data_IF_292021076917
#
_entry.id   IF_292021076917
#
_cell.length_a   1.000
_cell.length_b   1.000
_cell.length_c   1.000
_cell.angle_alpha   90.00
_cell.angle_beta   90.00
_cell.angle_gamma   90.00
#
_symmetry.space_group_name_H-M   'P 1'
#
loop_
_entity.id
_entity.type
_entity.pdbx_description
1 polymer ?
#
# COMPACT_ATOMS: atom_id res chain seq x y z
N UNK A 1 18.86 -26.81 2.72
CA UNK A 1 17.07 -25.97 2.64
C UNK A 1 16.53 -27.06 1.97
N UNK A 2 15.30 -28.12 2.85
CA UNK A 2 14.66 -28.78 1.97
C UNK A 2 14.79 -29.05 0.60
N UNK A 3 14.13 -27.87 -0.07
CA UNK A 3 14.16 -28.36 -1.39
C UNK A 3 15.13 -28.12 -2.18
N UNK A 4 16.42 -27.81 -1.23
CA UNK A 4 18.08 -27.22 -2.35
C UNK A 4 18.75 -29.02 -2.00
N UNK A 5 17.53 -29.86 -1.44
CA UNK A 5 18.82 -31.29 -0.83
C UNK A 5 18.15 -32.49 -1.37
N UNK A 6 16.96 -32.09 -2.00
CA UNK A 6 16.05 -33.36 -3.09
C UNK A 6 15.64 -32.59 -4.27
N UNK A 7 15.88 -31.68 -4.84
CA UNK A 7 15.94 -31.34 -6.36
C UNK A 7 16.76 -30.30 -6.62
N UNK A 8 17.36 -30.40 -8.03
CA UNK A 8 18.60 -29.64 -8.79
C UNK A 8 17.94 -28.55 -8.82
N UNK A 9 18.68 -27.77 -8.23
CA UNK A 9 18.16 -26.16 -7.89
C UNK A 9 19.89 -25.19 -8.29
N UNK A 10 19.08 -24.14 -9.36
CA UNK A 10 20.49 -23.26 -9.57
C UNK A 10 20.52 -22.31 -7.93
N UNK A 11 19.53 -22.13 -7.17
CA UNK A 11 19.62 -21.24 -5.82
C UNK A 11 18.21 -20.81 -5.02
N UNK A 12 18.03 -20.55 -4.20
CA UNK A 12 16.80 -20.00 -3.88
C UNK A 12 16.98 -18.26 -3.56
N UNK A 13 15.90 -17.75 -3.23
CA UNK A 13 15.69 -15.86 -3.15
C UNK A 13 14.78 -16.06 -2.30
N UNK A 14 14.69 -14.53 -1.32
CA UNK A 14 13.87 -14.15 -0.69
C UNK A 14 13.04 -12.69 -1.74
N UNK A 15 11.31 -12.97 -1.26
CA UNK A 15 10.90 -12.11 -2.82
C UNK A 15 9.67 -11.05 -1.35
N UNK A 16 8.82 -10.74 -1.96
CA UNK A 16 7.84 -9.59 -1.58
C UNK A 16 8.18 -8.97 -0.22
N UNK A 17 7.31 -8.63 0.28
CA UNK A 17 7.22 -7.24 1.93
C UNK A 17 7.86 -7.82 2.90
N UNK A 18 8.29 -8.66 2.75
CA UNK A 18 9.45 -9.57 3.90
C UNK A 18 11.20 -8.72 3.74
N UNK A 19 11.28 -9.37 2.06
CA UNK A 19 12.57 -8.69 1.42
C UNK A 19 12.76 -7.38 1.48
N UNK A 20 11.74 -6.80 1.19
CA UNK A 20 11.64 -5.28 0.78
C UNK A 20 11.69 -4.58 2.23
N UNK A 21 11.61 -5.27 3.16
CA UNK A 21 11.23 -4.62 4.56
C UNK A 21 10.45 -3.59 4.82
N UNK A 22 9.26 -3.71 3.96
CA UNK A 22 7.82 -3.20 3.91
C UNK A 22 6.59 -3.63 4.64
N UNK A 23 6.60 -4.55 5.18
CA UNK A 23 5.99 -5.46 6.18
C UNK A 23 5.25 -4.70 7.44
N UNK A 24 4.00 -4.62 7.75
CA UNK A 24 3.17 -3.89 8.70
C UNK A 24 2.98 -4.88 9.66
N UNK A 25 3.19 -4.90 10.91
CA UNK A 25 2.81 -5.09 11.85
C UNK A 25 1.32 -6.34 12.10
N UNK A 26 0.74 -7.27 12.36
CA UNK A 26 1.56 -8.84 12.68
C UNK A 26 2.20 -9.37 11.55
N UNK A 27 3.48 -9.91 11.91
CA UNK A 27 4.46 -10.38 9.84
C UNK A 27 2.92 -11.85 9.95
N UNK A 28 2.17 -11.57 9.12
CA UNK A 28 1.49 -12.71 8.42
C UNK A 28 1.79 -13.63 7.70
N UNK A 29 2.58 -13.00 6.57
CA UNK A 29 3.03 -13.76 5.08
C UNK A 29 4.32 -13.17 4.48
N UNK A 30 5.27 -14.64 4.09
CA UNK A 30 6.66 -14.80 4.22
C UNK A 30 6.48 -15.04 2.35
N UNK A 31 7.30 -13.90 1.27
CA UNK A 31 7.67 -14.95 0.39
C UNK A 31 8.57 -15.69 -0.28
N UNK A 32 8.75 -16.92 -0.38
CA UNK A 32 10.38 -16.76 -1.02
C UNK A 32 10.13 -17.68 -2.21
N UNK A 33 11.54 -18.37 -2.56
CA UNK A 33 10.94 -19.21 -4.16
C UNK A 33 12.67 -19.82 -4.56
N UNK A 34 12.89 -21.08 -4.92
CA UNK A 34 13.82 -21.81 -5.13
C UNK A 34 13.37 -21.81 -6.60
N UNK A 35 14.62 -21.33 -7.47
CA UNK A 35 14.85 -21.56 -8.53
C UNK A 35 15.19 -23.01 -9.37
N UNK A 36 14.22 -23.93 -9.88
CA UNK A 36 14.72 -25.11 -10.67
C UNK A 36 16.02 -25.10 -11.97
N UNK A 37 16.75 -25.86 -12.19
CA UNK A 37 17.72 -25.88 -12.99
C UNK A 37 16.93 -26.49 -14.21
N UNK A 38 16.25 -25.92 -15.28
CA UNK A 38 16.07 -26.03 -16.43
C UNK A 38 16.98 -27.18 -17.08
N UNK A 39 18.10 -27.22 -16.80
CA UNK A 39 19.01 -28.06 -17.70
C UNK A 39 18.63 -29.88 -17.59
N UNK A 40 18.07 -29.85 -16.21
CA UNK A 40 17.82 -31.06 -15.16
C UNK A 40 15.79 -31.34 -15.95
N UNK A 41 15.45 -30.14 -15.56
CA UNK A 41 14.08 -30.47 -15.76
C UNK A 41 13.51 -29.47 -17.53
N UNK A 42 14.16 -29.98 -18.37
CA UNK A 42 14.50 -29.54 -20.05
C UNK A 42 13.23 -29.29 -20.08
N UNK A 43 11.76 -30.47 -20.09
CA UNK A 43 10.29 -30.11 -20.02
C UNK A 43 9.82 -29.24 -19.67
N UNK A 44 9.80 -28.63 -18.66
CA UNK A 44 9.65 -27.41 -18.04
C UNK A 44 9.57 -26.18 -18.44
N UNK A 45 8.25 -25.43 -18.93
CA UNK A 45 8.09 -23.93 -19.61
C UNK A 45 7.31 -23.99 -19.99
N UNK A 46 7.49 -23.03 -20.59
CA UNK A 46 5.62 -22.18 -21.50
C UNK A 46 5.68 -23.29 -22.28
N UNK A 47 6.90 -23.46 -23.37
CA UNK A 47 6.91 -24.68 -24.60
C UNK A 47 6.89 -25.91 -24.66
N UNK A 48 6.67 -26.66 -22.88
CA UNK A 48 6.83 -27.69 -22.84
C UNK A 48 5.77 -28.27 -21.57
N UNK A 49 6.00 -28.54 -20.10
CA UNK A 49 4.94 -28.97 -19.34
C UNK A 49 4.83 -27.87 -18.72
N UNK A 50 3.36 -27.84 -18.09
CA UNK A 50 2.87 -26.94 -16.54
C UNK A 50 3.55 -26.80 -15.29
N UNK A 51 3.25 -26.29 -14.59
CA UNK A 51 4.17 -26.07 -13.01
C UNK A 51 3.75 -27.17 -12.27
N UNK A 52 1.80 -27.29 -12.42
CA UNK A 52 1.21 -28.18 -11.17
C UNK A 52 1.81 -29.39 -11.01
N UNK A 53 2.41 -30.25 -11.65
CA UNK A 53 3.00 -31.31 -11.24
C UNK A 53 4.35 -31.17 -10.79
N UNK A 54 5.05 -30.61 -10.73
CA UNK A 54 6.29 -30.30 -10.46
C UNK A 54 6.27 -29.61 -9.02
N UNK A 55 4.81 -28.55 -8.59
CA UNK A 55 4.83 -28.09 -7.60
C UNK A 55 3.98 -29.15 -6.59
N UNK A 56 3.02 -29.73 -7.36
CA UNK A 56 2.86 -31.11 -6.26
C UNK A 56 3.77 -31.45 -5.83
N UNK A 57 4.77 -31.98 -6.62
CA UNK A 57 5.96 -32.80 -6.30
C UNK A 57 6.96 -32.28 -5.25
N UNK A 58 7.55 -30.93 -5.41
CA UNK A 58 7.86 -29.77 -4.33
C UNK A 58 7.11 -30.38 -3.07
N UNK A 59 5.75 -29.70 -3.50
CA UNK A 59 5.16 -29.68 -1.80
C UNK A 59 5.14 -31.28 -1.13
N UNK A 60 4.81 -32.70 -1.95
CA UNK A 60 4.40 -33.59 -1.21
C UNK A 60 6.22 -33.95 -0.41
N UNK A 61 7.32 -33.51 -0.70
CA UNK A 61 8.67 -33.40 0.03
C UNK A 61 8.75 -32.60 0.79
N UNK A 62 8.28 -31.20 0.79
CA UNK A 62 7.94 -30.21 2.22
C UNK A 62 7.26 -30.90 3.08
N UNK A 63 6.04 -31.83 2.78
CA UNK A 63 4.96 -32.07 3.35
C UNK A 63 5.37 -33.04 4.43
N UNK A 64 6.72 -33.88 4.02
CA UNK A 64 6.69 -35.09 3.93
C UNK A 64 8.42 -34.57 5.55
N UNK A 65 8.76 -33.42 4.78
CA UNK A 65 10.13 -32.81 6.13
C UNK A 65 9.58 -32.64 7.07
N UNK A 66 8.87 -31.32 7.00
CA UNK A 66 8.46 -30.43 8.11
C UNK A 66 7.44 -31.06 8.70
N UNK A 67 6.64 -32.05 8.31
CA UNK A 67 6.10 -32.66 9.45
C UNK A 67 6.40 -33.30 11.09
N UNK A 68 7.67 -33.40 10.52
CA UNK A 68 8.36 -34.42 11.34
C UNK A 68 9.08 -33.70 12.59
N UNK A 69 9.09 -32.16 11.73
CA UNK A 69 9.28 -30.96 13.59
C UNK A 69 8.57 -30.40 13.46
N UNK A 70 6.88 -30.39 12.65
CA UNK A 70 6.23 -29.38 12.76
C UNK A 70 4.43 -29.68 12.49
N UNK A 71 4.35 -30.99 13.23
CA UNK A 71 3.50 -32.08 12.53
C UNK A 71 1.94 -31.30 12.72
N UNK A 72 1.76 -29.93 13.23
CA UNK A 72 0.41 -29.19 12.61
C UNK A 72 0.36 -28.45 11.80
N UNK A 73 1.42 -28.43 11.02
CA UNK A 73 1.95 -27.84 9.39
C UNK A 73 1.02 -28.04 8.78
N UNK A 74 0.56 -27.35 7.65
CA UNK A 74 -0.29 -27.44 6.67
C UNK A 74 -0.01 -26.99 5.49
N UNK A 75 -0.52 -27.34 4.17
CA UNK A 75 -0.04 -27.19 3.16
C UNK A 75 -0.90 -26.93 1.78
N UNK A 76 -1.16 -25.56 1.62
CA UNK A 76 -2.25 -25.02 0.38
C UNK A 76 -1.43 -25.05 -1.26
N UNK A 77 -2.16 -25.65 -2.07
CA UNK A 77 -1.95 -24.79 -3.73
C UNK A 77 -2.76 -23.97 -4.15
N UNK A 78 -3.79 -23.24 -3.08
CA UNK A 78 -4.74 -22.26 -3.20
C UNK A 78 -4.26 -20.91 -3.70
N UNK A 79 -2.98 -20.93 -4.06
CA UNK A 79 -2.57 -19.25 -4.03
C UNK A 79 -2.15 -19.58 -5.79
N UNK A 80 -2.39 -18.89 -6.37
CA UNK A 80 -2.02 -18.51 -8.22
C UNK A 80 -0.63 -18.79 -8.32
N UNK A 81 -0.06 -18.89 -7.46
CA UNK A 81 1.82 -18.67 -7.77
C UNK A 81 2.93 -19.77 -6.98
N UNK A 82 2.03 -20.35 -5.93
CA UNK A 82 2.97 -20.55 -4.91
C UNK A 82 2.38 -21.75 -3.93
N UNK A 83 3.49 -22.34 -3.51
CA UNK A 83 3.00 -23.77 -1.92
C UNK A 83 3.21 -22.95 -0.89
N UNK A 84 1.53 -22.28 -0.43
CA UNK A 84 1.85 -21.95 1.34
C UNK A 84 1.33 -23.17 1.49
N UNK A 85 2.46 -22.53 3.02
CA UNK A 85 3.20 -23.28 4.31
C UNK A 85 2.08 -22.40 5.42
N UNK A 86 1.61 -23.12 6.28
CA UNK A 86 0.98 -22.54 7.23
C UNK A 86 1.13 -23.47 8.53
N UNK A 87 1.86 -23.05 9.78
CA UNK A 87 2.79 -23.66 10.83
C UNK A 87 1.87 -23.82 11.59
N UNK A 88 0.59 -22.75 11.63
CA UNK A 88 -1.08 -23.03 12.83
C UNK A 88 -0.29 -22.98 13.88
N UNK A 89 0.71 -22.78 14.20
CA UNK A 89 1.52 -22.56 15.45
C UNK A 89 2.95 -21.81 15.70
N UNK A 90 3.21 -21.00 16.34
CA UNK A 90 4.31 -20.02 16.50
C UNK A 90 5.45 -20.72 16.79
N UNK A 91 6.75 -20.66 15.47
CA UNK A 91 7.70 -21.47 15.64
C UNK A 91 8.69 -21.21 15.97
N UNK A 92 8.54 -19.83 17.10
CA UNK A 92 9.46 -19.36 18.30
C UNK A 92 8.76 -18.90 19.82
N UNK A 93 9.20 -19.78 20.53
CA UNK A 93 8.23 -19.14 21.69
C UNK A 93 8.08 -17.78 21.77
N UNK A 94 6.65 -17.05 22.01
CA UNK A 94 6.73 -15.92 21.84
C UNK A 94 6.11 -15.35 20.82
N UNK A 95 6.13 -15.60 19.72
CA UNK A 95 6.06 -15.50 18.45
C UNK A 95 4.55 -15.35 17.70
N UNK A 96 4.27 -14.84 16.67
CA UNK A 96 3.04 -15.09 16.15
C UNK A 96 3.26 -16.57 15.28
N UNK A 97 1.65 -16.78 15.26
CA UNK A 97 1.60 -17.56 13.51
C UNK A 97 1.99 -17.36 12.10
N UNK A 98 2.60 -17.38 11.02
CA UNK A 98 2.77 -16.56 10.11
C UNK A 98 2.57 -17.68 9.32
N UNK A 99 2.49 -17.59 7.85
CA UNK A 99 2.36 -17.81 6.66
C UNK A 99 3.37 -17.73 5.62
N UNK A 100 3.91 -19.04 4.92
CA UNK A 100 4.96 -18.81 3.78
C UNK A 100 5.25 -19.05 2.46
N UNK A 101 4.83 -18.75 1.60
CA UNK A 101 4.56 -18.99 0.09
C UNK A 101 5.95 -19.16 -0.69
N UNK A 102 5.80 -20.47 -0.76
CA UNK A 102 7.01 -20.88 -1.98
C UNK A 102 6.89 -20.76 -3.11
N UNK A 103 7.20 -19.90 -3.70
CA UNK A 103 7.27 -20.26 -5.39
C UNK A 103 8.35 -20.92 -6.23
N UNK A 104 8.25 -21.99 -6.84
CA UNK A 104 8.85 -22.96 -7.54
C UNK A 104 9.36 -22.64 -9.11
N UNK A 105 10.28 -21.89 -9.27
CA UNK A 105 10.45 -20.87 -10.31
C UNK A 105 11.49 -21.73 -10.87
N UNK A 106 11.33 -21.80 -12.48
CA UNK A 106 12.13 -21.72 -13.56
C UNK A 106 12.94 -20.71 -14.02
N UNK A 107 14.08 -21.37 -14.75
CA UNK A 107 15.28 -20.26 -15.54
C UNK A 107 14.34 -19.83 -16.63
N UNK A 108 14.40 -18.44 -17.11
CA UNK A 108 14.38 -18.19 -18.51
C UNK A 108 15.61 -17.54 -18.91
N UNK A 109 15.67 -17.12 -19.91
CA UNK A 109 16.34 -16.40 -20.88
C UNK A 109 17.08 -15.29 -20.48
N UNK A 110 18.42 -14.90 -20.25
CA UNK A 110 19.11 -13.81 -19.39
C UNK A 110 19.13 -13.79 -17.89
N UNK A 111 18.68 -14.73 -17.60
CA UNK A 111 18.67 -14.64 -15.61
C UNK A 111 17.64 -14.48 -15.40
N UNK A 112 16.23 -14.00 -16.15
CA UNK A 112 15.02 -13.72 -15.38
C UNK A 112 14.00 -15.13 -15.28
N UNK A 113 13.35 -14.75 -14.30
CA UNK A 113 12.34 -16.29 -14.40
C UNK A 113 11.03 -16.17 -15.18
N UNK A 114 10.74 -17.83 -15.01
CA UNK A 114 9.14 -18.11 -15.19
C UNK A 114 8.65 -18.72 -13.63
N UNK A 115 7.66 -17.91 -13.33
CA UNK A 115 6.58 -18.63 -12.01
C UNK A 115 5.50 -18.98 -12.23
N UNK A 116 4.81 -20.08 -11.70
CA UNK A 116 3.72 -20.44 -12.01
C UNK A 116 2.72 -19.89 -12.11
N UNK A 117 1.86 -20.16 -12.70
CA UNK A 117 0.66 -19.75 -13.15
C UNK A 117 -0.37 -20.95 -13.13
N UNK A 118 -0.62 -21.88 -11.72
CA UNK A 118 -1.36 -22.85 -11.40
C UNK A 118 -2.75 -22.75 -11.80
N UNK A 119 -3.36 -22.15 -11.68
CA UNK A 119 -4.64 -21.72 -12.46
C UNK A 119 -4.79 -22.79 -14.09
N UNK A 120 -4.10 -21.56 -15.37
CA UNK A 120 -3.66 -21.88 -15.95
C UNK A 120 -2.77 -23.28 -16.07
N UNK A 121 -2.62 -24.04 -15.37
CA UNK A 121 -1.31 -24.52 -15.96
C UNK A 121 0.09 -24.05 -16.49
N UNK A 122 -0.02 -22.47 -16.39
CA UNK A 122 1.58 -21.89 -17.23
C UNK A 122 2.45 -21.49 -16.35
N UNK A 123 3.26 -21.03 -17.14
CA UNK A 123 4.46 -20.09 -16.71
C UNK A 123 4.49 -18.47 -17.18
N UNK A 124 4.09 -17.91 -15.91
CA UNK A 124 4.32 -16.16 -16.49
C UNK A 124 5.63 -15.61 -16.34
N UNK A 125 5.76 -15.27 -17.19
CA UNK A 125 7.01 -14.07 -16.50
C UNK A 125 7.74 -13.33 -15.62
N UNK A 126 8.42 -13.05 -14.89
CA UNK A 126 9.04 -12.39 -13.64
C UNK A 126 10.31 -12.27 -13.75
N UNK A 127 10.39 -11.36 -12.34
CA UNK A 127 11.97 -11.18 -12.13
C UNK A 127 11.49 -10.46 -10.97
N UNK A 128 11.37 -11.31 -9.73
CA UNK A 128 11.23 -10.83 -8.56
C UNK A 128 12.67 -10.20 -7.96
N UNK A 129 13.94 -10.56 -7.89
CA UNK A 129 15.06 -10.34 -7.37
C UNK A 129 14.87 -8.33 -7.59
N UNK A 130 15.15 -8.38 -8.99
CA UNK A 130 15.34 -6.66 -9.39
C UNK A 130 14.03 -6.03 -8.46
N UNK A 131 13.09 -6.18 -8.34
CA UNK A 131 12.04 -5.60 -7.48
C UNK A 131 12.58 -5.43 -5.93
N UNK A 132 13.49 -6.26 -5.54
CA UNK A 132 13.76 -6.20 -4.10
C UNK A 132 14.89 -5.42 -4.03
N UNK A 133 16.00 -5.47 -5.69
CA UNK A 133 16.91 -4.57 -5.60
C UNK A 133 16.37 -3.18 -5.81
N UNK A 134 15.68 -2.94 -6.40
CA UNK A 134 15.22 -0.99 -6.42
C UNK A 134 14.64 -0.58 -5.43
N UNK A 135 13.96 -1.53 -4.44
CA UNK A 135 13.19 -1.19 -3.16
C UNK A 135 14.61 -1.21 -1.86
N UNK A 136 16.05 -2.18 -1.84
CA UNK A 136 16.64 -1.84 -1.56
C UNK A 136 17.73 -0.50 -1.43
N UNK A 137 17.83 -0.39 -2.54
CA UNK A 137 18.51 0.42 -3.55
C UNK A 137 17.96 2.25 -3.23
N UNK A 138 16.20 2.03 -3.03
CA UNK A 138 15.41 3.08 -2.65
C UNK A 138 15.47 3.62 -1.24
N UNK A 139 15.51 2.49 -0.15
CA UNK A 139 15.87 2.49 0.94
C UNK A 139 16.90 3.15 1.78
N UNK A 140 17.82 2.10 1.08
CA UNK A 140 19.57 2.91 1.06
C UNK A 140 19.71 4.66 1.18
N UNK A 141 18.84 5.23 -0.10
CA UNK A 141 18.53 6.53 -0.85
C UNK A 141 17.88 7.51 0.38
N UNK A 142 16.98 6.83 0.79
CA UNK A 142 16.27 7.53 1.78
C UNK A 142 16.28 7.40 3.45
N UNK A 143 16.95 6.45 3.63
CA UNK A 143 17.50 6.64 5.04
C UNK A 143 16.38 5.35 5.46
N UNK A 144 15.79 4.62 4.83
CA UNK A 144 14.82 3.93 5.42
C UNK A 144 13.36 4.41 5.51
N UNK A 145 13.39 5.68 4.69
CA UNK A 145 12.02 6.10 4.51
C UNK A 145 10.71 5.84 3.94
N UNK A 146 11.64 5.34 2.86
CA UNK A 146 10.50 4.62 1.88
C UNK A 146 10.11 3.76 2.15
N UNK A 147 10.16 2.67 3.16
CA UNK A 147 10.11 1.56 3.71
C UNK A 147 8.96 2.37 4.48
N UNK A 148 9.55 2.87 5.31
CA UNK A 148 8.06 3.71 6.70
C UNK A 148 7.37 3.86 5.37
N UNK A 149 7.28 4.87 4.62
CA UNK A 149 6.21 5.63 3.85
C UNK A 149 5.06 4.54 3.46
N UNK A 150 5.98 3.21 3.05
CA UNK A 150 5.06 2.82 1.78
C UNK A 150 3.83 1.59 3.02
N UNK A 151 4.67 1.46 4.37
CA UNK A 151 4.24 0.81 5.53
C UNK A 151 2.78 1.52 6.08
N UNK A 152 3.27 2.97 5.66
CA UNK A 152 1.69 3.56 6.19
C UNK A 152 0.81 3.94 5.12
N UNK A 153 1.42 3.30 3.74
CA UNK A 153 0.60 3.72 2.18
C UNK A 153 -0.41 2.14 2.32
N UNK A 154 0.51 1.38 2.57
CA UNK A 154 -0.50 -0.26 2.97
C UNK A 154 -1.17 -0.14 3.53
N UNK A 155 -1.09 0.55 5.39
CA UNK A 155 -2.00 0.52 6.35
C UNK A 155 -3.35 1.58 5.84
N UNK A 156 -3.10 2.89 5.13
CA UNK A 156 -3.81 3.81 4.48
C UNK A 156 -4.50 2.76 3.59
N UNK A 157 -4.72 2.07 2.57
CA UNK A 157 -5.17 1.28 1.31
C UNK A 157 -6.05 0.01 2.64
N UNK A 158 -5.54 -0.29 3.21
CA UNK A 158 -6.35 -1.53 4.19
C UNK A 158 -7.30 -1.12 4.49
N UNK A 159 -7.22 0.00 5.50
CA UNK A 159 -8.16 0.93 6.11
C UNK A 159 -9.26 1.51 4.85
N UNK A 160 -8.72 1.95 3.68
CA UNK A 160 -9.40 2.48 3.01
C UNK A 160 -10.01 1.75 2.08
N UNK A 161 -10.28 0.53 2.27
CA UNK A 161 -11.09 -0.81 1.10
C UNK A 161 -10.29 -1.16 0.57
N UNK A 162 -9.21 -1.13 0.82
CA UNK A 162 -7.93 -2.29 0.40
C UNK A 162 -7.98 -2.29 -1.34
N UNK A 163 -8.02 -1.17 -1.94
CA UNK A 163 -8.38 -1.67 -3.48
C UNK A 163 -7.27 -1.54 -4.40
N UNK A 164 -6.06 -1.79 -3.67
CA UNK A 164 -5.20 -2.11 -4.60
C UNK A 164 -4.17 -3.28 -3.89
N UNK A 165 -3.13 -4.18 -4.70
CA UNK A 165 -2.77 -5.15 -3.90
C UNK A 165 -1.27 -4.44 -3.03
N UNK A 166 -0.10 -4.89 -2.33
CA UNK A 166 0.95 -4.69 -1.90
C UNK A 166 1.53 -4.05 -2.62
N UNK A 167 1.84 -4.92 -3.60
CA UNK A 167 2.68 -5.09 -5.13
C UNK A 167 2.38 -3.62 -6.02
N UNK A 168 1.65 -3.07 -6.11
CA UNK A 168 1.26 -1.81 -6.64
C UNK A 168 2.06 -0.73 -5.65
N UNK A 169 1.07 -0.78 -4.49
CA UNK A 169 1.44 -0.11 -3.60
C UNK A 169 3.31 0.42 -3.31
N UNK A 170 4.23 -0.61 -3.42
CA UNK A 170 5.69 -0.50 -3.69
C UNK A 170 6.10 -0.23 -4.95
N UNK A 171 5.24 -0.38 -6.34
CA UNK A 171 5.56 0.15 -7.57
C UNK A 171 5.13 1.50 -7.76
N UNK A 172 3.70 2.14 -6.91
CA UNK A 172 3.56 3.14 -7.32
C UNK A 172 4.60 4.26 -6.03
N UNK A 173 4.98 3.52 -5.63
CA UNK A 173 5.98 4.49 -4.45
C UNK A 173 7.21 4.36 -5.08
N UNK A 174 8.06 3.44 -5.49
CA UNK A 174 8.85 3.56 -6.29
C UNK A 174 9.12 4.45 -7.31
N UNK A 175 7.85 5.18 -8.06
CA UNK A 175 7.67 6.49 -8.41
C UNK A 175 7.62 7.72 -8.00
N UNK A 176 6.62 7.92 -7.28
CA UNK A 176 6.36 8.96 -6.17
C UNK A 176 7.39 9.36 -5.19
N UNK A 177 8.30 8.93 -4.56
CA UNK A 177 9.20 8.75 -3.62
C UNK A 177 10.50 8.34 -4.18
N UNK A 178 11.29 9.46 -4.59
CA UNK A 178 12.68 9.11 -5.36
C UNK A 178 13.70 10.02 -4.64
N UNK A 179 13.55 10.51 -3.76
CA UNK A 179 14.49 11.40 -2.22
C UNK A 179 14.00 11.16 -0.52
N UNK A 180 14.92 11.62 0.11
CA UNK A 180 14.47 11.76 1.07
C UNK A 180 13.71 12.41 1.98
N UNK A 181 12.23 12.44 1.96
CA UNK A 181 11.60 13.35 2.83
C UNK A 181 10.82 12.89 3.70
N UNK A 182 10.01 13.73 4.63
CA UNK A 182 9.15 13.79 5.86
C UNK A 182 8.06 12.41 5.64
N UNK A 183 7.95 11.55 6.83
CA UNK A 183 6.91 10.52 6.42
C UNK A 183 5.81 10.87 6.22
N UNK A 184 5.00 12.42 6.64
CA UNK A 184 3.85 13.14 6.00
C UNK A 184 3.52 13.11 5.03
N UNK A 185 4.71 13.91 4.48
CA UNK A 185 4.98 14.96 2.89
C UNK A 185 5.43 13.54 2.28
N UNK A 186 5.93 12.36 2.49
CA UNK A 186 6.05 10.93 1.43
C UNK A 186 4.63 10.12 1.36
N UNK A 187 3.85 10.43 2.87
CA UNK A 187 2.33 9.89 2.64
C UNK A 187 1.32 10.46 1.36
N UNK A 188 1.70 11.53 1.19
CA UNK A 188 0.79 12.69 1.01
C UNK A 188 1.11 12.70 -0.43
N UNK A 189 2.36 12.81 -1.01
CA UNK A 189 3.55 12.22 -2.10
C UNK A 189 2.77 11.36 -3.26
N UNK A 190 2.92 10.12 -2.15
CA UNK A 190 2.17 8.84 -2.49
C UNK A 190 1.01 8.71 -3.34
N UNK A 191 0.29 8.93 -2.40
CA UNK A 191 -1.58 9.10 -2.22
C UNK A 191 -1.88 10.09 -3.62
N UNK A 192 -1.27 11.42 -3.64
CA UNK A 192 -1.66 11.97 -5.13
C UNK A 192 -0.35 11.23 -6.22
N UNK A 193 0.10 10.99 -6.04
CA UNK A 193 0.62 9.91 -7.50
C UNK A 193 0.01 8.86 -7.59
N UNK A 194 -0.34 7.87 -6.85
CA UNK A 194 -1.06 6.90 -7.15
C UNK A 194 -2.63 7.33 -7.42
N UNK A 195 -3.35 8.61 -7.10
CA UNK A 195 -4.42 8.46 -7.48
C UNK A 195 -4.50 9.05 -8.83
N UNK A 196 -3.40 9.92 -9.56
CA UNK A 196 -3.02 10.27 -10.96
C UNK A 196 -2.68 9.37 -11.85
N UNK A 197 -1.92 8.38 -11.27
CA UNK A 197 -1.25 7.21 -12.51
C UNK A 197 -2.57 6.10 -11.93
N UNK A 198 -2.93 5.90 -11.46
CA UNK A 198 -3.96 5.28 -11.30
C UNK A 198 -6.13 5.73 -11.72
N UNK A 199 -5.58 7.24 -12.42
CA UNK A 199 -6.25 7.63 -13.36
C UNK A 199 -5.83 7.83 -14.80
N UNK A 200 -4.85 7.60 -14.99
CA UNK A 200 -4.44 7.23 -16.28
C UNK A 200 -4.53 5.92 -16.73
N UNK A 201 -3.55 4.88 -15.98
CA UNK A 201 -3.58 3.49 -16.36
C UNK A 201 -3.18 2.33 -14.83
N UNK A 202 -2.91 0.77 -15.39
CA UNK A 202 -2.77 0.28 -14.79
C UNK A 202 -1.40 0.22 -14.13
N UNK A 203 -1.33 0.25 -12.63
CA UNK A 203 0.48 0.31 -12.42
C UNK A 203 1.17 -0.98 -13.00
N UNK A 204 2.67 -0.48 -14.01
CA UNK A 204 3.34 -1.13 -14.69
C UNK A 204 4.19 -1.93 -13.62
N UNK A 205 4.93 -3.06 -14.07
CA UNK A 205 5.80 -3.59 -13.89
C UNK A 205 7.22 -2.92 -13.31
N UNK A 206 7.69 -2.29 -11.95
CA UNK A 206 9.17 -1.61 -12.28
C UNK A 206 10.06 -2.27 -13.33
N UNK A 207 9.97 -3.53 -12.84
CA UNK A 207 11.47 -4.73 -13.56
C UNK A 207 10.98 -4.32 -15.43
N UNK A 208 10.16 -4.17 -15.23
CA UNK A 208 9.41 -4.54 -16.89
C UNK A 208 9.35 -5.78 -17.92
N UNK A 209 9.30 -7.01 -16.36
CA UNK A 209 8.81 -8.45 -17.26
C UNK A 209 7.69 -8.61 -17.29
N UNK A 210 7.11 -8.61 -15.86
CA UNK A 210 5.69 -8.70 -16.29
C UNK A 210 4.34 -7.45 -17.08
N UNK A 211 3.42 -7.96 -17.13
CA UNK A 211 2.55 -7.57 -17.54
C UNK A 211 1.94 -6.04 -15.89
N UNK A 212 0.85 -5.42 -16.57
CA UNK A 212 0.78 -4.54 -15.34
C UNK A 212 -0.35 -5.58 -14.12
N UNK A 213 0.08 -4.69 -13.30
CA UNK A 213 -0.31 -4.85 -11.93
C UNK A 213 -1.60 -5.14 -11.98
N UNK A 214 -2.56 -6.28 -11.42
CA UNK A 214 -3.62 -6.79 -11.17
C UNK A 214 -3.89 -6.02 -9.81
N UNK A 215 -5.28 -5.65 -9.90
CA UNK A 215 -6.00 -4.77 -8.74
C UNK A 215 -6.96 -5.75 -7.97
N UNK A 216 -7.14 -4.88 -6.60
CA UNK A 216 -8.40 -5.64 -5.64
C UNK A 216 -9.48 -5.75 -6.52
N UNK A 217 -9.99 -4.14 -7.06
CA UNK A 217 -11.10 -3.72 -7.40
C UNK A 217 -10.96 -3.56 -9.14
N UNK A 218 -12.28 -4.19 -9.81
CA UNK A 218 -12.98 -4.31 -11.30
C UNK A 218 -12.22 -2.87 -11.91
N UNK A 219 -12.79 -1.81 -11.55
CA UNK A 219 -12.52 -1.01 -12.06
C UNK A 219 -11.38 0.44 -10.93
N UNK A 220 -10.09 0.28 -11.98
CA UNK A 220 -9.26 1.30 -11.51
C UNK A 220 -9.43 2.68 -11.34
N UNK A 221 -10.54 3.41 -11.78
CA UNK A 221 -10.99 4.97 -11.48
C UNK A 221 -12.14 4.91 -10.06
N UNK A 222 -12.58 3.81 -9.69
CA UNK A 222 -12.56 3.65 -8.29
C UNK A 222 -11.37 4.17 -7.36
N UNK A 223 -10.21 3.01 -7.38
CA UNK A 223 -9.24 3.25 -6.60
C UNK A 223 -8.59 4.72 -7.10
N UNK A 224 -8.57 4.93 -7.72
CA UNK A 224 -8.21 6.51 -8.44
C UNK A 224 -8.96 7.29 -7.78
N UNK A 225 -10.27 7.44 -7.31
CA UNK A 225 -10.89 8.30 -7.06
C UNK A 225 -10.86 8.34 -5.29
N UNK A 226 -10.69 7.04 -4.75
CA UNK A 226 -10.30 6.65 -3.30
C UNK A 226 -8.75 7.52 -2.68
N UNK A 227 -7.78 7.36 -3.63
CA UNK A 227 -6.43 8.08 -3.24
C UNK A 227 -6.56 9.51 -3.39
N UNK A 228 -7.54 9.74 -4.39
CA UNK A 228 -7.74 11.52 -4.41
C UNK A 228 -7.94 12.05 -3.59
N UNK A 229 -9.33 11.92 -2.36
CA UNK A 229 -9.70 12.01 -1.14
C UNK A 229 -8.82 11.90 -0.63
N UNK A 230 -7.70 10.41 0.05
CA UNK A 230 -7.27 10.43 0.93
C UNK A 230 -5.92 11.52 0.39
N UNK A 231 -5.31 11.69 -0.71
CA UNK A 231 -4.45 12.57 -1.08
C UNK A 231 -4.93 14.39 -0.39
N UNK A 232 -5.84 14.83 -0.91
CA UNK A 232 -6.79 15.76 -0.63
C UNK A 232 -6.89 16.15 1.25
N UNK A 233 -7.19 15.12 1.96
CA UNK A 233 -6.92 15.05 3.38
C UNK A 233 -5.21 15.22 3.79
N UNK A 234 -4.46 13.89 3.31
CA UNK A 234 -3.02 14.32 3.39
C UNK A 234 -2.54 15.79 3.56
N UNK A 235 -2.58 16.56 2.20
CA UNK A 235 -2.25 17.76 1.72
C UNK A 235 -2.96 18.76 2.69
N UNK A 236 -3.87 18.83 2.73
CA UNK A 236 -4.56 19.69 3.99
C UNK A 236 -3.99 19.79 5.38
N UNK A 237 -3.97 18.33 6.00
CA UNK A 237 -3.42 17.90 7.35
C UNK A 237 -2.11 18.35 7.11
N UNK A 238 -0.82 18.79 6.00
CA UNK A 238 0.47 19.34 6.23
C UNK A 238 0.37 20.82 6.27
N UNK A 239 -0.92 21.39 5.70
CA UNK A 239 -1.09 22.85 5.49
C UNK A 239 -1.66 23.17 6.74
N UNK A 240 -2.51 22.43 7.17
CA UNK A 240 -2.94 22.60 9.04
C UNK A 240 -2.22 22.62 9.65
N UNK A 241 -0.63 21.67 9.79
CA UNK A 241 0.38 21.57 10.65
C UNK A 241 1.50 22.80 10.25
N UNK A 242 1.54 23.45 9.46
CA UNK A 242 2.40 24.22 9.01
C UNK A 242 1.89 25.57 9.34
N UNK A 243 0.25 25.95 9.65
CA UNK A 243 -0.27 26.80 10.69
C UNK A 243 -0.37 26.30 11.83
N UNK A 244 -0.12 25.37 12.19
CA UNK A 244 -0.18 25.26 13.77
C UNK A 244 -1.17 24.68 14.46
N UNK A 245 -2.58 24.58 13.19
CA UNK A 245 -3.65 24.09 13.78
C UNK A 245 -3.42 22.41 13.77
N UNK A 246 -2.86 22.02 15.14
CA UNK A 246 -2.37 20.70 15.58
C UNK A 246 -3.51 19.60 15.38
N UNK A 247 -4.72 20.07 15.88
CA UNK A 247 -6.09 19.02 16.48
C UNK A 247 -6.33 18.79 14.75
N UNK A 248 -6.60 19.86 14.06
CA UNK A 248 -7.37 19.89 12.54
C UNK A 248 -6.26 19.00 11.67
N UNK A 249 -4.99 19.04 11.76
CA UNK A 249 -4.20 17.79 11.10
C UNK A 249 -4.25 16.60 11.27
N UNK A 250 -3.99 16.36 12.90
CA UNK A 250 -4.28 15.24 13.95
C UNK A 250 -5.73 14.54 13.49
N UNK A 251 -6.94 15.68 12.69
CA UNK A 251 -8.40 15.43 12.51
C UNK A 251 -8.33 14.33 10.88
N UNK A 252 -7.83 15.49 10.09
CA UNK A 252 -7.24 14.63 8.68
C UNK A 252 -6.26 13.51 8.96
N UNK A 253 -5.32 13.12 9.04
CA UNK A 253 -4.14 11.71 9.70
C UNK A 253 -4.89 10.99 10.26
N UNK A 254 -6.25 11.20 11.39
CA UNK A 254 -7.14 10.05 12.08
C UNK A 254 -7.86 9.61 10.47
N UNK A 255 -8.17 9.94 9.61
CA UNK A 255 -8.87 9.55 8.59
C UNK A 255 -7.89 9.08 7.41
N UNK A 256 -6.68 9.19 7.15
CA UNK A 256 -5.51 8.80 6.12
C UNK A 256 -5.22 7.44 6.87
N UNK A 257 -4.96 7.54 8.46
CA UNK A 257 -4.64 6.30 9.38
C UNK A 257 -5.30 6.15 10.14
N UNK A 258 -6.44 5.59 9.81
CA UNK A 258 -7.27 5.11 11.10
C UNK A 258 -7.06 4.11 12.06
N UNK A 259 -7.33 4.37 13.10
CA UNK A 259 -6.54 3.22 14.52
C UNK A 259 -5.02 3.52 14.80
N UNK A 260 -3.68 3.92 13.54
CA UNK A 260 -2.53 4.47 14.06
C UNK A 260 -2.44 6.02 14.19
N UNK A 261 -3.99 6.65 14.09
CA UNK A 261 -3.76 7.92 14.30
C UNK A 261 -5.10 7.97 15.45
N UNK A 262 -4.91 8.24 16.36
CA UNK A 262 -6.39 8.81 17.03
C UNK A 262 -6.91 10.18 16.63
N UNK A 263 -8.00 10.43 16.51
CA UNK A 263 -8.64 11.79 16.43
C UNK A 263 -8.64 12.69 17.45
N UNK A 264 -8.44 13.84 17.20
CA UNK A 264 -8.45 14.95 18.43
C UNK A 264 -9.41 15.24 19.00
N UNK A 265 -9.44 15.26 20.57
CA UNK A 265 -10.37 15.75 21.16
C UNK A 265 -11.01 16.81 20.78
N UNK A 266 -12.36 16.25 21.37
CA UNK A 266 -13.42 17.83 20.49
C UNK A 266 -12.91 18.88 21.35
N UNK A 267 -12.77 19.08 22.33
CA UNK A 267 -12.50 20.23 23.06
C UNK A 267 -10.90 21.22 22.13
N UNK A 268 -10.10 20.41 21.87
CA UNK A 268 -9.21 20.71 21.21
C UNK A 268 -9.01 21.19 20.04
N UNK A 269 -10.33 20.66 19.30
CA UNK A 269 -10.68 21.48 17.76
C UNK A 269 -11.76 22.85 17.92
N UNK A 270 -12.34 22.62 19.27
CA UNK A 270 -13.33 23.79 19.17
C UNK A 270 -12.34 24.70 19.76
N UNK A 271 -11.29 24.72 20.92
CA UNK A 271 -9.98 25.46 21.11
C UNK A 271 -9.88 25.75 19.92
N UNK A 272 -9.49 25.10 18.69
CA UNK A 272 -8.50 26.03 17.72
C UNK A 272 -9.53 26.82 16.45
N UNK A 273 -10.71 26.29 16.80
CA UNK A 273 -11.87 26.78 15.69
C UNK A 273 -12.33 28.37 16.21
N UNK A 274 -12.30 28.81 17.71
CA UNK A 274 -12.35 29.86 18.39
C UNK A 274 -11.01 30.47 17.99
N UNK A 275 -9.59 29.81 18.58
CA UNK A 275 -8.62 30.89 18.17
C UNK A 275 -8.48 31.22 16.99
N UNK A 276 -9.38 30.95 15.88
CA UNK A 276 -9.01 31.08 14.38
C UNK A 276 -9.87 31.96 14.01
N UNK A 277 -11.20 31.87 14.34
CA UNK A 277 -11.70 33.08 14.64
C UNK A 277 -11.81 34.45 15.10
N UNK A 278 -10.82 34.76 16.16
CA UNK A 278 -10.58 35.72 16.89
C UNK A 278 -9.43 36.47 15.97
N UNK A 279 -8.75 35.72 15.17
CA UNK A 279 -7.51 36.13 14.77
C UNK A 279 -7.73 36.91 13.17
N UNK A 280 -8.69 36.60 12.82
CA UNK A 280 -9.32 37.48 11.49
C UNK A 280 -9.14 36.51 9.90
N UNK A 281 -8.54 35.30 10.26
CA UNK A 281 -8.05 34.46 9.25
C UNK A 281 -9.31 33.54 9.18
N UNK A 282 -10.61 34.03 7.96
CA UNK A 282 -11.45 33.21 7.36
C UNK A 282 -10.79 32.27 6.22
N UNK A 283 -10.37 30.94 7.41
CA UNK A 283 -10.82 29.91 6.50
C UNK A 283 -11.48 28.81 7.65
N UNK A 284 -12.14 28.82 7.52
CA UNK A 284 -13.23 27.55 8.12
C UNK A 284 -13.79 26.68 7.03
N UNK A 285 -12.95 25.80 6.32
CA UNK A 285 -13.48 24.85 5.84
C UNK A 285 -13.98 23.54 6.45
N UNK A 286 -15.60 23.59 6.28
CA UNK A 286 -16.36 22.56 6.51
C UNK A 286 -16.91 21.68 5.49
N UNK A 287 -16.07 20.18 5.31
CA UNK A 287 -16.03 19.02 5.22
C UNK A 287 -17.20 18.46 5.16
N UNK A 288 -17.81 18.17 4.54
CA UNK A 288 -19.25 17.77 3.52
C UNK A 288 -20.08 17.12 4.86
N UNK A 289 -20.53 18.28 5.70
CA UNK A 289 -22.03 17.84 6.59
C UNK A 289 -22.20 19.47 7.05
N UNK A 290 -22.87 20.24 6.79
CA UNK A 290 -23.69 21.77 6.59
C UNK A 290 -22.85 22.92 7.45
N UNK A 291 -23.68 23.67 6.11
CA UNK A 291 -23.17 25.04 6.38
C UNK A 291 -21.86 26.19 5.93
N UNK A 292 -22.09 26.64 4.88
CA UNK A 292 -21.13 28.11 4.85
C UNK A 292 -21.52 29.33 5.78
N UNK A 293 -20.56 29.79 5.18
CA UNK A 293 -20.29 31.60 5.35
C UNK A 293 -19.97 31.65 4.35
N UNK A 294 -20.18 32.92 3.74
CA UNK A 294 -19.09 33.15 1.97
C UNK A 294 -18.80 34.83 2.41
N UNK A 295 -17.43 34.87 2.68
CA UNK A 295 -16.85 36.33 3.11
C UNK A 295 -16.47 37.32 2.37
N UNK A 296 -17.65 37.84 0.86
CA UNK A 296 -17.49 38.89 0.54
C UNK A 296 -18.39 39.99 0.28
N UNK A 297 -18.31 40.56 1.43
CA UNK A 297 -19.49 42.21 1.45
C UNK A 297 -18.56 43.21 2.69
N UNK A 298 -17.53 43.94 2.53
CA UNK A 298 -17.69 44.93 2.98
C UNK A 298 -17.75 46.30 1.96
N UNK A 299 -18.78 46.02 1.82
CA UNK A 299 -19.29 47.65 1.43
C UNK A 299 -19.81 48.57 2.45
N UNK A 300 -19.29 49.34 3.26
CA UNK A 300 -19.86 50.37 3.61
C UNK A 300 -21.71 50.81 4.50
N UNK A 301 -21.44 50.51 5.47
CA UNK A 301 -22.98 50.93 6.16
C UNK A 301 -23.05 52.36 6.50
N UNK A 302 -23.56 52.91 5.84
CA UNK A 302 -23.44 54.63 6.20
C UNK A 302 -24.57 54.94 7.30
N UNK A 303 -23.62 55.96 8.15
CA UNK A 303 -23.86 56.04 9.53
C UNK A 303 -25.59 56.49 9.58
N UNK A 304 -26.18 56.41 10.54
CA UNK A 304 -27.75 56.44 11.41
C UNK A 304 -27.41 58.21 11.53
N UNK A 305 -28.23 59.10 10.97
CA UNK A 305 -28.96 60.32 11.74
C UNK A 305 -30.40 60.15 11.58
N UNK A 306 -30.94 60.13 12.80
CA UNK A 306 -32.07 60.71 13.61
C UNK A 306 -32.47 62.01 13.25
N UNK A 307 -33.62 62.25 12.39
CA UNK A 307 -34.82 63.28 12.79
C UNK A 307 -35.92 62.77 12.24
N UNK A 308 -36.82 62.39 12.06
CA UNK A 308 -38.02 63.81 13.38
C UNK A 308 -39.23 64.41 13.00
N UNK A 309 -40.24 63.16 12.60
CA UNK A 309 -41.56 64.05 12.75
C UNK A 309 -42.41 65.15 11.32
N UNK A 310 -43.08 64.90 10.62
CA UNK A 310 -44.03 65.34 10.10
C UNK A 310 -45.04 65.03 9.04
N UNK A 311 -46.14 64.66 8.82
CA UNK A 311 -47.04 64.66 8.51
C UNK A 311 -47.58 65.02 6.74
N UNK A 312 -48.61 64.25 6.23
CA UNK A 312 -49.46 64.94 5.35
C UNK A 312 -49.45 64.78 4.00
N UNK A 313 -50.18 64.13 3.33
CA UNK A 313 -51.38 64.52 2.56
C UNK A 313 -51.30 64.38 1.17
N UNK A 314 -52.19 63.53 0.38
CA UNK A 314 -52.62 63.90 -1.04
C UNK A 314 -51.27 63.32 -2.22
N UNK A 315 -51.99 62.22 -3.21
CA UNK A 315 -53.69 61.77 -3.81
C UNK A 315 -53.52 60.28 -4.45
#
# INVERSE_FOLDING_TARGET
MIVEEEFDTLRTFGSGSLAHATQNDPLNDADAGVVLDRRVYEDLGPDGEGPRAMVETVRGVLRTRLKEKYPKVSFFTGGHRAIRVNFMEPIQPGGDNFTADLIVAIRRYEGRLYIPDLDEDGWDPSDPEPHVELIVARNKKTDSRFARILRLAKHANAHNGKTIVSFNVAALGLEAVAEKVSLPEGLALFLRHAADSLNEGLTEDPAGVSGPIKMNVPRRKDAARKFKGLAELAEQALEFDADGQTAQAQRNWSKVLPVAVNPPKGEDLEAEIAAGARKGNGWVYRGAGGLSVSGKLREDIPSARSFGDKNQQTR
#
